data_IF_110143344597
#
_entry.id   IF_110143344597
#
_cell.length_a   1.000
_cell.length_b   1.000
_cell.length_c   1.000
_cell.angle_alpha   90.00
_cell.angle_beta   90.00
_cell.angle_gamma   90.00
#
_symmetry.space_group_name_H-M   'P 1'
#
loop_
_entity.id
_entity.type
_entity.pdbx_description
1 polymer ?
#
# COMPACT_ATOMS: atom_id res chain seq x y z
N UNK A 1 -5.23 -1.47 17.32
CA UNK A 1 -6.72 -1.29 16.95
C UNK A 1 -7.20 -2.70 15.96
N UNK A 2 -8.89 -3.56 15.95
CA UNK A 2 -9.21 -4.41 15.73
C UNK A 2 -8.98 -4.41 14.03
N UNK A 3 -8.29 -5.64 13.22
CA UNK A 3 -7.96 -5.58 11.81
C UNK A 3 -8.87 -6.26 10.91
N UNK A 4 -9.66 -6.40 10.28
CA UNK A 4 -10.62 -7.08 9.18
C UNK A 4 -9.56 -7.34 8.44
N UNK A 5 -9.27 -8.57 7.93
CA UNK A 5 -8.94 -9.12 6.86
C UNK A 5 -9.55 -9.05 5.48
N UNK A 6 -9.15 -8.41 4.20
CA UNK A 6 -9.32 -8.44 3.23
C UNK A 6 -8.42 -9.00 2.17
N UNK A 7 -9.51 -9.87 1.17
CA UNK A 7 -8.84 -10.42 -0.05
C UNK A 7 -9.09 -10.08 -1.03
N UNK A 8 -8.15 -8.75 -1.37
CA UNK A 8 -7.80 -8.46 -3.00
C UNK A 8 -6.87 -8.95 -3.73
N UNK A 9 -7.61 -8.74 -5.36
CA UNK A 9 -6.40 -9.19 -6.59
C UNK A 9 -6.43 -7.75 -6.76
N UNK A 10 -4.90 -7.28 -7.03
CA UNK A 10 -4.54 -5.94 -7.72
C UNK A 10 -3.65 -6.30 -8.82
N UNK A 11 -4.04 -4.79 -9.66
CA UNK A 11 -3.42 -5.04 -10.97
C UNK A 11 -2.16 -5.45 -10.91
N UNK A 12 -1.26 -5.76 -11.71
CA UNK A 12 0.18 -5.65 -12.15
C UNK A 12 0.82 -4.27 -12.07
N UNK A 13 0.42 -3.38 -12.70
CA UNK A 13 0.87 -2.11 -12.73
C UNK A 13 0.71 -1.53 -11.43
N UNK A 14 -0.33 -1.72 -10.86
CA UNK A 14 -0.28 -1.21 -9.43
C UNK A 14 0.06 -1.70 -8.42
N UNK A 15 1.06 -3.15 -8.46
CA UNK A 15 1.90 -3.50 -7.92
C UNK A 15 3.18 -2.66 -7.87
N UNK A 16 3.47 -2.74 -9.50
CA UNK A 16 4.72 -2.18 -9.59
C UNK A 16 4.90 -1.12 -9.06
N UNK A 17 4.16 -0.16 -9.58
CA UNK A 17 3.82 1.29 -8.56
C UNK A 17 3.96 1.42 -7.36
N UNK A 18 3.13 0.78 -6.41
CA UNK A 18 3.56 0.28 -4.89
C UNK A 18 4.82 0.12 -4.37
N UNK A 19 5.26 -0.88 -4.87
CA UNK A 19 6.63 -1.85 -4.92
C UNK A 19 7.69 -0.44 -5.16
N UNK A 20 7.86 0.38 -6.15
CA UNK A 20 8.32 1.43 -6.45
C UNK A 20 8.55 2.26 -5.29
N UNK A 21 7.31 3.12 -4.67
CA UNK A 21 6.66 3.51 -3.77
C UNK A 21 7.41 3.41 -2.59
N UNK A 22 7.20 2.20 -2.23
CA UNK A 22 7.82 1.34 -1.11
C UNK A 22 9.15 1.16 -0.84
N UNK A 23 10.20 1.48 -2.29
CA UNK A 23 11.48 1.29 -2.10
C UNK A 23 12.16 2.73 -1.87
N UNK A 24 11.48 3.63 -2.41
CA UNK A 24 11.68 4.95 -2.68
C UNK A 24 11.68 5.58 -1.43
N UNK A 25 10.93 5.32 -0.23
CA UNK A 25 10.31 5.29 1.02
C UNK A 25 10.97 4.69 2.15
N UNK A 26 11.38 3.80 1.99
CA UNK A 26 12.02 2.81 2.93
C UNK A 26 10.66 1.94 3.48
N UNK A 27 9.82 1.70 2.81
CA UNK A 27 8.47 1.11 3.53
C UNK A 27 9.05 -0.26 3.69
N UNK A 28 8.89 -1.13 4.66
CA UNK A 28 9.59 -2.37 4.86
C UNK A 28 8.39 -3.23 4.95
N UNK A 29 7.10 -3.45 4.28
CA UNK A 29 6.45 -4.13 4.06
C UNK A 29 5.61 -3.40 2.71
N UNK A 30 4.87 -4.18 1.86
CA UNK A 30 4.27 -3.49 0.76
C UNK A 30 2.39 -3.66 1.50
N UNK A 31 2.46 -4.00 2.27
CA UNK A 31 1.06 -3.61 3.15
C UNK A 31 1.41 -2.42 3.98
N UNK A 32 2.71 -1.93 4.44
CA UNK A 32 2.90 -0.99 4.74
C UNK A 32 2.96 0.52 3.72
N UNK A 33 3.18 -0.10 2.60
CA UNK A 33 3.12 1.15 1.59
C UNK A 33 1.71 1.32 0.97
N UNK A 34 0.93 0.21 1.37
CA UNK A 34 -0.68 -0.14 0.65
C UNK A 34 -1.49 1.33 1.53
N UNK A 35 -0.95 1.08 3.41
CA UNK A 35 -1.70 1.53 4.22
C UNK A 35 -1.32 3.38 4.26
N UNK A 36 -0.13 3.64 3.44
CA UNK A 36 0.31 4.83 3.29
C UNK A 36 -0.28 6.03 2.54
N UNK A 37 -0.26 5.33 0.93
CA UNK A 37 -1.20 5.63 0.16
C UNK A 37 -2.09 5.57 0.58
N UNK A 38 -3.26 4.72 0.55
CA UNK A 38 -4.55 5.35 1.26
C UNK A 38 -5.21 6.25 1.75
N UNK A 39 -4.07 6.02 3.08
CA UNK A 39 -4.32 7.32 4.11
C UNK A 39 -4.01 8.53 3.53
N UNK A 40 -2.83 8.98 2.22
CA UNK A 40 -2.76 9.92 1.91
C UNK A 40 -3.75 10.38 0.93
N UNK A 41 -5.01 9.11 0.43
CA UNK A 41 -5.73 9.46 -0.85
C UNK A 41 -6.69 10.31 -0.30
N UNK A 42 -7.28 9.77 1.35
CA UNK A 42 -8.49 10.24 1.98
C UNK A 42 -8.02 11.24 2.89
N UNK A 43 -7.18 11.61 3.13
CA UNK A 43 -6.63 12.96 3.86
C UNK A 43 -6.65 13.83 3.25
N UNK A 44 -6.80 14.36 2.06
CA UNK A 44 -6.41 14.87 0.78
C UNK A 44 -5.68 16.58 1.35
#
# INVERSE_FOLDING_TARGET
>A
MERVPKLIKFPVDLVVRIEEYQKKNNIKSFSGAVYELIRKGLEK
#
